data_IF_681827065241
#
_entry.id   IF_681827065241
#
_cell.length_a   1.000
_cell.length_b   1.000
_cell.length_c   1.000
_cell.angle_alpha   90.00
_cell.angle_beta   90.00
_cell.angle_gamma   90.00
#
_symmetry.space_group_name_H-M   'P 1'
#
loop_
_entity.id
_entity.type
_entity.pdbx_description
1 polymer ?
#
# COMPACT_ATOMS: atom_id res chain seq x y z
N UNK A 1 25.60 -25.11 -24.46
CA UNK A 1 24.94 -23.92 -23.25
C UNK A 1 23.53 -23.93 -23.36
N UNK A 2 23.19 -24.05 -21.97
CA UNK A 2 21.39 -24.59 -21.50
C UNK A 2 21.11 -23.18 -20.77
N UNK A 3 20.14 -22.80 -22.17
CA UNK A 3 19.70 -20.91 -21.04
C UNK A 3 18.61 -21.76 -20.68
N UNK A 4 18.59 -22.55 -19.46
CA UNK A 4 17.12 -22.59 -18.59
C UNK A 4 15.93 -21.95 -18.43
N UNK A 5 14.71 -22.20 -18.25
CA UNK A 5 13.74 -21.36 -18.46
C UNK A 5 14.36 -20.37 -17.38
N UNK A 6 13.69 -19.41 -17.19
CA UNK A 6 13.07 -18.38 -16.41
C UNK A 6 11.85 -18.81 -15.73
N UNK A 7 11.86 -19.13 -14.69
CA UNK A 7 10.43 -19.27 -14.46
C UNK A 7 10.74 -17.85 -13.24
N UNK A 8 9.67 -16.76 -14.00
CA UNK A 8 9.11 -15.97 -13.45
C UNK A 8 8.20 -16.50 -12.34
N UNK A 9 8.63 -16.79 -11.34
CA UNK A 9 7.67 -17.05 -9.56
C UNK A 9 7.27 -15.90 -10.04
N UNK A 10 5.66 -16.19 -10.37
CA UNK A 10 4.47 -14.59 -10.20
C UNK A 10 4.08 -15.03 -8.88
N UNK A 11 4.78 -14.63 -7.52
CA UNK A 11 4.11 -14.85 -6.92
C UNK A 11 2.74 -14.42 -6.57
N UNK A 12 1.93 -14.86 -6.15
CA UNK A 12 0.66 -14.48 -6.11
C UNK A 12 0.50 -13.71 -4.33
N UNK A 13 0.26 -12.51 -4.72
CA UNK A 13 -0.09 -11.55 -3.58
C UNK A 13 -1.30 -11.48 -2.54
N UNK A 14 -0.76 -12.00 -1.49
CA UNK A 14 -1.86 -12.57 -0.98
C UNK A 14 -2.53 -11.30 0.29
N UNK A 15 -3.48 -10.72 0.91
CA UNK A 15 -3.70 -9.83 1.44
C UNK A 15 -4.74 -10.27 2.67
N UNK A 16 -4.85 -10.05 3.75
CA UNK A 16 -5.24 -10.44 4.91
C UNK A 16 -5.89 -9.29 5.64
N UNK A 17 -6.88 -9.55 6.53
CA UNK A 17 -7.64 -8.12 7.17
C UNK A 17 -6.43 -7.67 8.38
N UNK A 18 -6.07 -6.19 8.45
CA UNK A 18 -5.35 -5.86 9.63
C UNK A 18 -5.96 -5.81 10.77
N UNK A 19 -5.16 -6.08 11.63
CA UNK A 19 -5.58 -6.51 13.34
C UNK A 19 -6.68 -5.33 13.93
N UNK A 20 -6.23 -3.96 13.16
CA UNK A 20 -6.96 -2.59 13.86
C UNK A 20 -8.89 -3.19 13.31
N UNK A 21 -8.92 -3.15 12.06
CA UNK A 21 -9.83 -3.74 11.64
C UNK A 21 -10.79 -4.66 11.67
N UNK A 22 -9.87 -5.88 12.30
CA UNK A 22 -10.56 -6.90 12.96
C UNK A 22 -11.09 -6.51 14.85
N UNK A 23 -10.21 -5.69 15.27
CA UNK A 23 -10.52 -5.46 16.63
C UNK A 23 -11.66 -4.11 16.90
N UNK A 24 -11.94 -3.61 15.60
CA UNK A 24 -13.43 -3.04 15.49
C UNK A 24 -14.21 -2.60 14.03
N UNK A 25 -14.84 -4.46 13.62
CA UNK A 25 -15.21 -4.30 12.49
C UNK A 25 -16.62 -3.64 12.04
N UNK A 26 -17.28 -2.85 13.02
CA UNK A 26 -18.12 -2.13 12.55
C UNK A 26 -17.98 -0.60 12.27
N UNK A 27 -16.33 -0.42 12.64
CA UNK A 27 -15.69 0.87 12.22
C UNK A 27 -15.06 0.90 10.86
N UNK A 28 -14.64 -0.05 10.57
CA UNK A 28 -13.84 -0.02 9.40
C UNK A 28 -14.69 -0.76 8.09
N UNK A 29 -14.32 -0.21 6.65
CA UNK A 29 -14.57 -1.24 5.78
C UNK A 29 -13.40 -1.20 4.85
N UNK A 30 -13.74 -2.61 4.50
CA UNK A 30 -12.87 -2.99 2.95
C UNK A 30 -13.26 -2.44 1.69
N UNK A 31 -12.22 -2.16 1.27
CA UNK A 31 -12.60 -1.21 -0.12
C UNK A 31 -11.36 -1.28 -1.25
N UNK A 32 -11.18 -1.74 -2.69
CA UNK A 32 -10.22 -1.64 -3.67
C UNK A 32 -10.06 -0.21 -4.14
N UNK A 33 -8.97 0.30 -3.58
CA UNK A 33 -8.62 1.82 -4.50
C UNK A 33 -7.80 1.93 -5.91
N UNK A 34 -7.53 2.34 -6.40
CA UNK A 34 -6.87 3.03 -7.50
C UNK A 34 -5.47 3.30 -6.78
N UNK A 35 -4.18 2.70 -6.76
CA UNK A 35 -2.86 3.24 -6.25
C UNK A 35 -2.19 4.30 -6.27
N UNK A 36 -2.49 4.87 -8.03
CA UNK A 36 -1.77 6.02 -8.06
C UNK A 36 -2.55 6.81 -7.64
N UNK A 37 -4.13 6.89 -7.75
CA UNK A 37 -4.47 7.96 -7.10
C UNK A 37 -4.28 8.60 -5.36
N UNK A 38 -4.32 7.27 -4.81
CA UNK A 38 -3.83 7.40 -3.18
C UNK A 38 -2.42 7.62 -3.74
N UNK A 39 -1.34 7.60 -4.28
CA UNK A 39 -0.05 7.63 -4.28
C UNK A 39 0.07 9.13 -4.16
N UNK A 40 -0.55 9.57 -5.49
CA UNK A 40 -0.90 11.20 -5.90
C UNK A 40 -1.25 12.11 -4.71
N UNK A 41 -2.61 12.03 -3.93
CA UNK A 41 -3.33 12.20 -3.02
C UNK A 41 -2.07 12.37 -1.62
N UNK A 42 -1.39 11.32 -1.39
CA UNK A 42 -0.62 10.90 -0.20
C UNK A 42 1.06 11.73 -0.33
N UNK A 43 1.34 12.14 -1.30
CA UNK A 43 2.53 12.52 -1.56
C UNK A 43 2.52 14.19 -0.60
N UNK A 44 1.06 14.77 -0.83
CA UNK A 44 0.64 15.62 0.34
C UNK A 44 0.90 15.63 1.78
N UNK A 45 1.12 14.52 2.23
CA UNK A 45 1.62 14.18 3.58
C UNK A 45 2.74 14.50 3.85
N UNK A 46 2.70 14.94 5.48
CA UNK A 46 3.89 15.34 6.24
C UNK A 46 4.93 14.09 6.44
N UNK A 47 4.15 12.95 6.39
CA UNK A 47 5.51 11.99 6.19
C UNK A 47 5.74 11.50 4.64
N UNK A 48 5.60 11.68 3.62
CA UNK A 48 5.83 11.47 2.17
C UNK A 48 6.98 11.48 2.02
N UNK A 49 7.83 12.67 2.71
CA UNK A 49 9.71 12.81 2.01
C UNK A 49 10.29 11.86 2.46
N UNK A 50 10.11 10.52 3.57
CA UNK A 50 10.58 9.72 3.72
C UNK A 50 10.86 8.44 2.46
N UNK A 51 9.96 8.06 2.47
CA UNK A 51 9.75 7.51 1.09
C UNK A 51 9.60 8.28 -0.54
N UNK A 52 9.30 9.22 -0.83
CA UNK A 52 8.73 9.29 -2.13
C UNK A 52 9.59 10.69 -1.91
N UNK A 53 10.61 10.88 -3.36
CA UNK A 53 10.96 11.77 -3.71
C UNK A 53 10.21 12.96 -4.10
N UNK A 54 10.28 14.59 -4.35
CA UNK A 54 9.51 15.41 -4.73
C UNK A 54 8.90 15.25 -6.28
N UNK A 55 9.43 14.43 -6.90
CA UNK A 55 9.15 14.20 -8.29
C UNK A 55 8.06 12.79 -8.61
N UNK A 56 7.51 12.31 -7.02
CA UNK A 56 6.81 11.62 -7.28
C UNK A 56 7.31 9.83 -7.18
N UNK A 57 8.41 10.08 -7.42
CA UNK A 57 9.52 8.84 -7.52
C UNK A 57 9.20 7.98 -6.22
N UNK A 58 8.91 6.88 -5.73
CA UNK A 58 9.40 6.04 -4.86
C UNK A 58 10.90 5.74 -4.71
N UNK A 59 11.28 6.21 -3.23
CA UNK A 59 12.24 5.76 -3.42
C UNK A 59 12.97 4.39 -2.88
N UNK A 60 14.05 4.20 -3.51
CA UNK A 60 15.45 2.98 -3.54
C UNK A 60 15.20 2.39 -1.92
N UNK A 61 15.52 1.34 -2.22
CA UNK A 61 15.91 0.73 -0.60
C UNK A 61 17.35 1.49 -0.53
N UNK A 62 18.16 1.62 -1.04
CA UNK A 62 19.19 2.48 -0.54
C UNK A 62 19.18 3.62 -0.03
N UNK A 63 17.71 4.49 -0.34
CA UNK A 63 17.59 6.39 -0.82
C UNK A 63 16.72 5.98 0.70
N UNK A 64 16.28 5.41 1.00
CA UNK A 64 15.31 5.39 2.48
C UNK A 64 15.98 5.14 3.68
N UNK A 65 15.61 6.20 4.59
CA UNK A 65 16.02 6.26 6.48
C UNK A 65 16.37 4.63 6.44
N UNK A 66 17.48 4.84 7.93
CA UNK A 66 17.26 3.23 8.12
C UNK A 66 16.10 2.23 9.00
N UNK A 67 15.28 3.62 9.62
CA UNK A 67 14.12 3.13 10.17
C UNK A 67 13.71 1.84 8.95
N UNK A 68 12.99 3.18 7.81
CA UNK A 68 12.02 2.44 6.75
C UNK A 68 13.00 1.40 5.64
N UNK A 69 13.90 1.41 5.74
CA UNK A 69 14.67 -0.13 4.88
C UNK A 69 14.66 -1.23 6.01
N UNK A 70 14.33 -1.06 6.82
CA UNK A 70 13.62 -2.40 7.93
C UNK A 70 12.33 -2.48 7.57
N UNK A 71 12.03 -1.55 7.52
CA UNK A 71 9.86 -2.08 7.09
C UNK A 71 9.60 -2.34 5.97
N UNK A 72 10.86 -1.55 4.67
CA UNK A 72 10.64 -1.89 3.34
C UNK A 72 11.25 -3.93 3.27
N UNK A 73 12.04 -4.04 3.73
CA UNK A 73 12.63 -5.26 3.53
C UNK A 73 11.85 -6.35 4.24
N UNK A 74 11.09 -5.93 5.51
CA UNK A 74 10.14 -6.59 6.21
C UNK A 74 9.09 -7.04 5.06
N UNK A 75 8.17 -6.14 4.53
CA UNK A 75 7.80 -6.74 3.57
C UNK A 75 7.76 -7.50 2.33
N UNK A 76 9.32 -7.00 1.94
CA UNK A 76 10.05 -7.92 0.63
C UNK A 76 9.90 -9.05 0.79
N UNK A 77 10.12 -9.26 2.28
CA UNK A 77 10.87 -10.85 2.80
C UNK A 77 9.85 -11.66 2.79
N UNK A 78 8.43 -10.94 3.55
CA UNK A 78 6.73 -11.75 3.39
C UNK A 78 6.20 -12.27 1.90
N UNK A 79 6.52 -10.96 0.92
CA UNK A 79 6.51 -11.58 -0.44
C UNK A 79 7.07 -12.56 -0.73
N UNK A 80 8.59 -13.05 -0.57
CA UNK A 80 9.58 -13.83 -1.33
C UNK A 80 9.09 -14.85 -0.63
N UNK A 81 8.58 -15.23 0.81
CA UNK A 81 7.86 -16.44 1.72
C UNK A 81 6.97 -16.66 1.06
N UNK A 82 5.91 -15.58 0.46
CA UNK A 82 4.85 -16.33 -0.18
C UNK A 82 3.42 -15.99 0.86
N UNK A 83 3.98 -15.44 2.01
CA UNK A 83 3.19 -15.14 3.43
C UNK A 83 2.05 -13.81 2.83
N UNK A 84 1.20 -13.80 3.36
CA UNK A 84 0.10 -12.49 2.97
C UNK A 84 0.59 -11.69 3.75
N UNK A 85 0.20 -10.14 3.45
CA UNK A 85 0.47 -8.83 3.62
C UNK A 85 -1.13 -8.28 3.91
N UNK A 86 -1.21 -7.77 5.12
CA UNK A 86 -1.94 -7.24 6.07
C UNK A 86 -2.28 -5.89 4.98
N UNK A 87 -3.74 -5.84 4.78
CA UNK A 87 -4.25 -4.99 3.87
C UNK A 87 -3.98 -3.17 5.05
N UNK A 88 -3.55 -2.37 3.80
CA UNK A 88 -3.63 -1.19 4.64
C UNK A 88 -4.86 -0.20 5.00
N UNK A 89 -4.25 0.68 5.88
CA UNK A 89 -5.71 1.02 6.52
C UNK A 89 -5.88 2.61 6.58
N UNK A 90 -6.18 3.04 5.62
CA UNK A 90 -6.37 4.74 4.75
C UNK A 90 -7.55 5.35 5.86
N UNK A 91 -6.84 6.31 5.79
CA UNK A 91 -8.14 7.58 6.43
C UNK A 91 -8.18 8.91 5.42
N UNK A 92 -8.72 9.97 6.02
CA UNK A 92 -8.46 11.05 5.24
C UNK A 92 -8.01 12.09 6.42
N UNK A 93 -6.48 12.90 6.41
CA UNK A 93 -5.80 13.34 7.21
C UNK A 93 -6.22 15.13 7.35
N UNK A 94 -5.94 15.77 8.16
CA UNK A 94 -6.30 17.28 8.47
C UNK A 94 -5.82 17.90 7.50
N UNK A 95 -5.26 17.77 6.22
CA UNK A 95 -4.96 18.42 5.03
C UNK A 95 -6.12 17.90 3.73
N UNK A 96 -7.07 17.60 4.04
CA UNK A 96 -8.41 16.44 2.93
C UNK A 96 -7.30 15.79 2.32
N UNK A 97 -5.77 15.42 2.65
CA UNK A 97 -4.91 14.71 1.64
C UNK A 97 -5.47 12.93 2.21
N UNK A 98 -5.47 11.66 1.41
CA UNK A 98 -5.19 10.49 1.71
C UNK A 98 -4.16 10.46 3.40
N UNK A 99 -4.33 9.79 4.25
CA UNK A 99 -3.10 9.56 5.24
C UNK A 99 -3.28 7.88 4.93
N UNK A 100 -2.13 7.18 5.28
CA UNK A 100 -1.63 6.03 5.78
C UNK A 100 -1.69 5.51 7.41
N UNK A 101 -2.72 5.46 7.96
CA UNK A 101 -2.33 5.01 9.33
C UNK A 101 -1.75 3.82 9.94
N UNK A 102 -1.81 2.70 8.89
CA UNK A 102 -1.39 1.47 9.09
C UNK A 102 -0.87 0.71 7.69
N UNK A 103 0.49 -0.04 7.61
CA UNK A 103 0.39 -0.72 6.53
C UNK A 103 1.08 0.28 5.44
N UNK A 104 1.61 1.52 5.34
CA UNK A 104 2.54 2.27 5.01
C UNK A 104 4.05 1.48 3.77
N UNK A 105 4.65 0.80 4.41
CA UNK A 105 5.32 -0.50 3.92
C UNK A 105 5.14 -0.65 3.19
N UNK A 106 3.84 -1.88 3.47
CA UNK A 106 2.89 -2.41 2.18
C UNK A 106 2.40 -1.53 1.39
N UNK A 107 1.43 -0.96 1.42
CA UNK A 107 1.53 0.42 0.33
C UNK A 107 2.43 0.79 -0.42
N UNK A 108 3.74 1.37 -0.10
CA UNK A 108 4.47 1.88 -1.11
C UNK A 108 5.43 0.53 -1.68
N UNK A 109 5.37 -0.84 -0.82
CA UNK A 109 6.30 -1.84 -2.02
C UNK A 109 5.33 -2.34 -3.04
N UNK A 110 3.78 -2.23 -2.78
CA UNK A 110 3.01 -2.75 -4.00
C UNK A 110 2.74 -1.58 -4.54
N UNK A 111 2.77 -0.67 -4.41
CA UNK A 111 2.97 0.88 -5.51
C UNK A 111 4.44 0.82 -6.19
N UNK A 112 5.35 0.44 -5.89
CA UNK A 112 6.72 0.62 -6.40
C UNK A 112 7.29 -0.60 -7.68
N UNK A 113 6.05 -1.97 -7.39
CA UNK A 113 5.82 -2.88 -7.77
C UNK A 113 4.68 -2.94 -8.91
N UNK A 114 4.59 -1.75 -8.73
CA UNK A 114 3.54 -1.47 -10.42
C UNK A 114 2.19 -1.52 -10.01
N UNK A 115 1.63 -2.18 -8.56
CA UNK A 115 0.28 -2.80 -8.74
C UNK A 115 -0.59 -1.81 -8.59
N UNK A 116 -1.90 -1.46 -9.51
CA UNK A 116 -2.76 -0.47 -10.20
C UNK A 116 -3.94 -0.91 -8.95
N UNK A 117 -4.26 -1.66 -8.44
CA UNK A 117 -5.18 -1.59 -7.90
C UNK A 117 -5.06 -2.53 -6.45
N UNK A 118 -5.58 -2.18 -4.88
CA UNK A 118 -5.04 -2.77 -3.94
C UNK A 118 -6.52 -2.70 -3.14
N UNK A 119 -6.82 -4.09 -2.20
CA UNK A 119 -8.03 -4.25 -0.77
C UNK A 119 -6.93 -3.05 0.09
N UNK A 120 -8.05 -2.34 0.67
CA UNK A 120 -7.32 -1.35 1.72
C UNK A 120 -8.40 -1.45 2.57
N UNK A 121 -8.48 -1.15 4.28
CA UNK A 121 -9.57 -0.94 5.11
C UNK A 121 -9.47 0.98 5.11
N UNK A 122 -10.85 1.28 5.35
CA UNK A 122 -10.96 2.42 5.49
C UNK A 122 -11.76 2.68 6.59
N UNK A 123 -11.88 3.65 7.81
CA UNK A 123 -13.16 4.05 8.24
C UNK A 123 -14.19 4.09 7.64
N UNK A 124 -15.54 3.57 8.15
CA UNK A 124 -17.01 4.26 7.46
C UNK A 124 -17.26 5.35 7.34
N UNK A 125 -16.74 6.31 8.19
CA UNK A 125 -16.93 7.68 8.36
C UNK A 125 -16.12 8.40 7.04
N UNK A 126 -15.11 7.94 6.41
CA UNK A 126 -14.26 8.35 5.53
C UNK A 126 -14.75 7.89 4.16
N UNK A 127 -16.31 6.85 3.75
CA UNK A 127 -16.81 6.23 2.44
C UNK A 127 -16.87 7.36 1.75
N UNK A 128 -17.51 8.56 1.59
CA UNK A 128 -17.79 9.40 1.01
C UNK A 128 -16.50 10.19 0.54
N UNK A 129 -15.77 10.29 1.28
CA UNK A 129 -14.14 11.18 0.48
C UNK A 129 -13.83 10.06 -0.63
N UNK A 130 -13.92 8.93 -0.24
CA UNK A 130 -13.29 7.68 -1.07
C UNK A 130 -13.43 7.33 -2.10
N UNK A 131 -14.80 7.95 -2.44
CA UNK A 131 -15.57 7.52 -3.91
C UNK A 131 -14.70 7.85 -5.09
N UNK A 132 -13.98 8.96 -4.85
CA UNK A 132 -12.82 9.28 -5.96
C UNK A 132 -11.85 8.66 -6.25
N UNK A 133 -11.36 8.00 -5.38
CA UNK A 133 -9.91 6.62 -5.42
C UNK A 133 -10.65 5.07 -5.73
N UNK A 134 -11.81 5.12 -5.97
CA UNK A 134 -12.20 3.52 -5.84
C UNK A 134 -12.32 2.78 -7.08
N UNK A 135 -11.61 1.85 -7.13
CA UNK A 135 -11.16 1.13 -8.59
C UNK A 135 -12.53 0.17 -9.04
N UNK A 136 -12.35 0.77 -10.36
CA UNK A 136 -13.65 0.47 -10.98
C UNK A 136 -13.38 -1.54 -10.94
N UNK A 137 -14.74 -1.95 -10.43
CA UNK A 137 -14.77 -3.27 -10.46
C UNK A 137 -14.82 -3.85 -11.79
N UNK A 138 -13.93 -3.87 -12.87
CA UNK A 138 -13.84 -4.12 -14.34
C UNK A 138 -13.84 -5.99 -14.00
N UNK A 139 -14.59 -6.84 -14.31
CA UNK A 139 -14.96 -8.01 -14.55
C UNK A 139 -14.15 -8.78 -15.53
#
# INVERSE_FOLDING_TARGET
MNSGPHIENHTQIVFEDHEAALANPHRYMEIIIRVPDILESWRESLFSFEWIWRDGRIKTLQELPENERVLRQAVEDKIRQGRALPKPVLGIGLMDNVEIGSGRAVFLVMADRGLGKMPVHIPKSNEEDFKAFLADISS
#
